data_IF_692910062722
#
_entry.id   IF_692910062722
#
_cell.length_a   1.000
_cell.length_b   1.000
_cell.length_c   1.000
_cell.angle_alpha   90.00
_cell.angle_beta   90.00
_cell.angle_gamma   90.00
#
_symmetry.space_group_name_H-M   'P 1'
#
loop_
_entity.id
_entity.type
_entity.pdbx_description
1 polymer ?
#
# COMPACT_ATOMS: atom_id res chain seq x y z
N UNK A 1 31.04 40.06 -8.98
CA UNK A 1 31.17 39.09 -8.59
C UNK A 1 29.80 38.30 -7.99
N UNK A 2 28.80 37.73 -8.89
CA UNK A 2 27.05 37.37 -7.81
C UNK A 2 27.04 36.56 -8.60
N UNK A 3 27.71 36.68 -10.73
CA UNK A 3 27.23 35.46 -11.48
C UNK A 3 27.80 33.77 -11.21
N UNK A 4 29.05 33.98 -10.71
CA UNK A 4 29.53 32.57 -10.61
C UNK A 4 29.37 31.54 -9.74
N UNK A 5 28.50 31.73 -9.01
CA UNK A 5 28.09 31.02 -7.62
C UNK A 5 27.14 30.26 -8.48
N UNK A 6 26.14 31.03 -9.04
CA UNK A 6 24.89 30.56 -9.63
C UNK A 6 25.09 29.47 -10.85
N UNK A 7 25.85 29.49 -11.75
CA UNK A 7 26.81 28.46 -12.26
C UNK A 7 27.25 27.15 -11.94
N UNK A 8 28.04 26.98 -10.55
CA UNK A 8 27.72 26.07 -10.36
C UNK A 8 26.79 25.29 -9.08
N UNK A 9 26.03 25.65 -8.90
CA UNK A 9 24.75 24.97 -8.07
C UNK A 9 23.86 24.64 -9.38
N UNK A 10 23.93 25.27 -10.57
CA UNK A 10 23.23 24.52 -11.57
C UNK A 10 23.68 22.91 -12.45
N UNK A 11 25.08 23.53 -12.46
CA UNK A 11 25.83 22.19 -13.04
C UNK A 11 26.04 21.04 -11.96
N UNK A 12 25.83 21.27 -10.64
CA UNK A 12 25.81 20.12 -9.59
C UNK A 12 23.94 19.74 -9.55
N UNK A 13 23.32 20.32 -10.23
CA UNK A 13 21.64 19.50 -10.13
C UNK A 13 21.92 18.39 -11.57
N UNK A 14 23.18 19.53 -12.85
CA UNK A 14 22.68 18.58 -13.91
C UNK A 14 23.47 17.07 -14.02
N UNK A 15 24.24 16.81 -13.27
CA UNK A 15 25.57 16.00 -12.91
C UNK A 15 24.84 14.74 -11.24
N UNK A 16 23.89 15.13 -11.20
CA UNK A 16 22.81 14.40 -9.96
C UNK A 16 21.68 13.60 -11.28
N UNK A 17 21.24 14.42 -11.89
CA UNK A 17 20.20 13.80 -12.76
C UNK A 17 20.62 13.18 -13.94
N UNK A 18 22.16 13.12 -14.38
CA UNK A 18 22.45 12.43 -15.71
C UNK A 18 23.08 11.16 -14.77
N UNK A 19 23.62 11.38 -13.43
CA UNK A 19 23.98 9.98 -12.69
C UNK A 19 22.60 8.61 -12.40
N UNK A 20 21.03 9.52 -11.90
CA UNK A 20 20.01 8.97 -12.04
C UNK A 20 19.72 8.27 -13.23
N UNK A 21 20.04 8.97 -14.72
CA UNK A 21 19.24 8.35 -15.86
C UNK A 21 20.63 7.20 -16.43
N UNK A 22 21.70 7.20 -15.74
CA UNK A 22 22.58 6.44 -16.17
C UNK A 22 22.39 5.14 -15.31
N UNK A 23 21.84 4.82 -14.54
CA UNK A 23 21.78 3.54 -13.90
C UNK A 23 20.76 2.89 -14.63
N UNK A 24 19.33 3.49 -15.15
CA UNK A 24 18.00 3.01 -15.42
C UNK A 24 18.43 2.29 -16.82
N UNK A 25 19.67 3.18 -17.34
CA UNK A 25 19.62 2.55 -18.77
C UNK A 25 21.01 1.67 -19.55
N UNK A 26 21.23 0.79 -17.79
CA UNK A 26 22.12 -0.62 -17.87
C UNK A 26 21.33 -1.72 -17.46
N UNK A 27 20.27 -2.41 -18.45
CA UNK A 27 19.86 -3.23 -17.71
C UNK A 27 19.37 -4.46 -19.28
N UNK A 28 20.28 -4.40 -20.18
CA UNK A 28 20.74 -5.63 -21.10
C UNK A 28 20.91 -6.74 -20.32
N UNK A 29 19.90 -8.42 -20.64
CA UNK A 29 20.56 -9.10 -21.56
C UNK A 29 21.01 -10.03 -20.02
N UNK A 30 20.75 -11.23 -19.49
CA UNK A 30 21.59 -11.79 -18.59
C UNK A 30 20.13 -13.11 -18.28
N UNK A 31 20.96 -14.56 -18.30
CA UNK A 31 19.83 -15.62 -18.01
C UNK A 31 18.87 -16.26 -17.11
N UNK A 32 18.29 -16.91 -17.28
CA UNK A 32 17.52 -17.44 -16.51
C UNK A 32 17.90 -18.35 -15.66
N UNK A 33 18.41 -18.35 -14.19
CA UNK A 33 18.59 -18.96 -13.42
C UNK A 33 17.40 -18.72 -12.47
N UNK A 34 17.45 -20.39 -11.26
CA UNK A 34 16.49 -20.61 -10.44
C UNK A 34 15.75 -19.39 -9.64
N UNK A 35 14.93 -19.81 -9.66
CA UNK A 35 13.89 -18.66 -8.74
C UNK A 35 14.20 -18.35 -7.02
N UNK A 36 15.04 -17.18 -6.94
CA UNK A 36 15.18 -15.95 -6.25
C UNK A 36 15.26 -14.40 -7.06
N UNK A 37 14.30 -14.24 -7.86
CA UNK A 37 14.15 -13.09 -8.25
C UNK A 37 14.14 -12.02 -6.92
N UNK A 38 14.91 -11.39 -7.30
CA UNK A 38 14.81 -10.21 -6.03
C UNK A 38 14.02 -9.58 -6.71
N UNK A 39 12.79 -8.40 -5.84
CA UNK A 39 11.86 -8.44 -5.77
C UNK A 39 12.00 -6.80 -6.31
N UNK A 40 11.58 -6.37 -7.56
CA UNK A 40 12.11 -5.23 -7.79
C UNK A 40 11.60 -4.11 -7.65
N UNK A 41 11.56 -2.78 -7.55
CA UNK A 41 10.66 -1.64 -7.71
C UNK A 41 9.50 -1.53 -7.88
N UNK A 42 9.64 -2.37 -9.37
CA UNK A 42 8.52 -2.60 -10.00
C UNK A 42 7.27 -3.49 -9.59
N UNK A 43 7.91 -5.04 -8.80
CA UNK A 43 7.04 -5.61 -8.19
C UNK A 43 6.38 -4.92 -7.11
N UNK A 44 7.09 -4.24 -6.14
CA UNK A 44 6.57 -3.67 -5.40
C UNK A 44 5.24 -2.16 -5.62
N UNK A 45 5.62 -1.87 -6.71
CA UNK A 45 4.73 -0.34 -7.22
C UNK A 45 3.57 -1.53 -7.82
N UNK A 46 3.52 -2.80 -7.92
CA UNK A 46 2.14 -3.63 -8.75
C UNK A 46 1.56 -3.97 -7.04
N UNK A 47 2.06 -3.90 -6.30
CA UNK A 47 1.79 -4.46 -4.95
C UNK A 47 1.16 -3.04 -3.89
N UNK A 48 1.78 -2.29 -4.14
CA UNK A 48 1.15 -0.89 -3.92
C UNK A 48 -0.32 -0.46 -4.76
N UNK A 49 -0.22 -0.81 -5.73
CA UNK A 49 -1.73 -0.65 -6.63
C UNK A 49 -2.37 -1.75 -6.27
N UNK A 50 -2.12 -2.61 -6.16
CA UNK A 50 -3.28 -3.71 -5.47
C UNK A 50 -3.64 -3.39 -4.35
N UNK A 51 -2.97 -2.70 -3.33
CA UNK A 51 -3.33 -2.21 -2.27
C UNK A 51 -4.32 -1.04 -2.16
N UNK A 52 -4.09 -0.45 -2.76
CA UNK A 52 -5.50 0.69 -3.54
C UNK A 52 -6.51 -0.04 -3.91
N UNK A 53 -6.38 -0.82 -4.80
CA UNK A 53 -7.31 -1.53 -5.39
C UNK A 53 -8.09 -2.53 -4.16
N UNK A 54 -7.87 -2.61 -3.13
CA UNK A 54 -8.25 -3.25 -2.12
C UNK A 54 -9.07 -2.58 -1.09
N UNK A 55 -8.65 -1.64 -0.69
CA UNK A 55 -9.07 -0.78 -0.11
C UNK A 55 -10.36 -0.09 -0.34
N UNK A 56 -10.13 0.22 -1.92
CA UNK A 56 -11.51 0.43 -2.53
C UNK A 56 -12.80 -0.36 -2.69
N UNK A 57 -11.94 -2.17 -2.82
CA UNK A 57 -13.01 -2.49 -3.18
C UNK A 57 -13.53 -3.28 -1.60
N UNK A 58 -13.10 -2.90 -0.52
CA UNK A 58 -13.07 -3.32 1.35
C UNK A 58 -14.26 -1.92 1.37
N UNK A 59 -14.27 -0.82 1.22
CA UNK A 59 -14.70 0.39 1.50
C UNK A 59 -16.07 0.07 0.93
N UNK A 60 -16.20 -0.26 -0.70
CA UNK A 60 -17.70 -0.54 -1.30
C UNK A 60 -18.13 -1.81 -0.68
N UNK A 61 -17.62 -2.73 0.02
CA UNK A 61 -18.10 -3.51 0.72
C UNK A 61 -18.56 -3.26 1.76
N UNK A 62 -18.21 -2.39 2.28
CA UNK A 62 -18.38 -1.79 4.34
C UNK A 62 -19.32 -1.26 3.69
N UNK A 63 -19.82 0.13 2.94
CA UNK A 63 -20.80 1.00 2.61
C UNK A 63 -21.98 0.10 2.88
N UNK A 64 -22.08 -1.66 1.62
CA UNK A 64 -23.19 -2.34 1.69
C UNK A 64 -23.37 -3.20 2.65
N UNK A 65 -22.69 -3.28 3.59
CA UNK A 65 -22.37 -4.07 4.90
C UNK A 65 -23.05 -3.27 6.01
N UNK A 66 -22.87 -1.92 6.05
CA UNK A 66 -23.14 -1.08 7.04
C UNK A 66 -25.05 -1.13 6.92
N UNK A 67 -25.51 -1.57 8.50
CA UNK A 67 -26.81 -1.64 9.03
C UNK A 67 -27.43 -0.03 8.92
N UNK A 68 -28.57 -0.23 8.34
CA UNK A 68 -29.46 0.76 8.86
C UNK A 68 -29.95 1.61 9.75
N UNK A 69 -30.14 0.90 10.87
CA UNK A 69 -30.02 0.93 12.23
C UNK A 69 -29.43 -0.15 12.97
N UNK A 70 -27.89 1.01 13.57
CA UNK A 70 -26.74 -0.27 13.84
C UNK A 70 -27.52 -0.69 15.41
N UNK A 71 -27.15 -1.81 16.32
CA UNK A 71 -27.13 -1.74 17.74
C UNK A 71 -25.87 -1.26 18.03
N UNK A 72 -26.01 -0.91 19.79
CA UNK A 72 -24.62 -0.82 20.00
C UNK A 72 -23.46 -1.19 19.72
N UNK A 73 -23.19 -2.83 19.69
CA UNK A 73 -21.84 -3.56 19.21
C UNK A 73 -22.05 -3.27 17.58
N UNK A 74 -22.43 -3.18 16.65
CA UNK A 74 -22.31 -3.55 15.66
C UNK A 74 -21.94 -1.65 15.48
N UNK A 75 -22.50 -0.84 16.18
CA UNK A 75 -21.74 0.83 16.11
C UNK A 75 -20.48 0.71 16.38
N UNK A 76 -20.10 -0.07 17.48
CA UNK A 76 -18.34 -0.25 18.09
C UNK A 76 -17.97 -1.21 16.91
N UNK A 77 -18.50 -1.92 15.91
CA UNK A 77 -17.22 -2.58 15.38
C UNK A 77 -17.16 -1.82 14.33
N UNK A 78 -18.39 -0.95 13.28
CA UNK A 78 -18.05 0.20 12.62
C UNK A 78 -17.19 1.31 13.06
N UNK A 79 -17.27 2.01 14.03
CA UNK A 79 -16.14 2.22 15.11
C UNK A 79 -14.28 1.75 14.69
N UNK A 80 -14.36 0.69 14.99
CA UNK A 80 -13.33 -0.19 14.63
C UNK A 80 -13.10 -0.08 13.02
N UNK A 81 -14.12 -0.79 12.34
CA UNK A 81 -13.51 -0.82 10.66
C UNK A 81 -12.80 0.54 10.63
N UNK A 82 -13.49 1.80 10.87
CA UNK A 82 -13.45 2.86 10.38
C UNK A 82 -12.00 3.08 10.51
N UNK A 83 -11.57 3.35 12.10
CA UNK A 83 -10.26 3.17 12.66
C UNK A 83 -9.01 2.68 11.54
N UNK A 84 -9.75 0.92 11.64
CA UNK A 84 -8.54 -0.21 10.93
C UNK A 84 -8.27 0.45 9.36
N UNK A 85 -9.12 0.82 8.58
CA UNK A 85 -9.12 0.93 7.11
C UNK A 85 -8.43 2.51 7.12
N UNK A 86 -8.45 3.82 7.95
CA UNK A 86 -8.19 4.88 7.94
C UNK A 86 -6.24 4.53 8.03
N UNK A 87 -6.15 3.24 9.62
CA UNK A 87 -4.71 3.40 9.64
C UNK A 87 -4.14 2.57 8.15
N UNK A 88 -5.29 1.53 7.58
CA UNK A 88 -4.39 1.19 6.64
C UNK A 88 -4.23 2.04 5.24
N UNK A 89 -5.20 2.86 4.88
CA UNK A 89 -4.87 3.91 3.79
C UNK A 89 -3.57 5.15 4.19
N UNK A 90 -3.52 5.51 5.60
CA UNK A 90 -2.23 6.02 5.96
C UNK A 90 -1.04 5.55 5.86
N UNK A 91 -0.54 4.03 6.39
CA UNK A 91 0.18 3.16 5.85
C UNK A 91 0.54 3.11 4.78
N UNK A 92 -0.58 2.22 3.75
CA UNK A 92 -0.15 2.37 2.22
C UNK A 92 -0.04 3.88 1.21
N UNK A 93 -0.27 5.10 1.92
CA UNK A 93 0.43 6.17 1.26
C UNK A 93 1.99 6.60 1.59
N UNK A 94 2.40 6.16 2.49
CA UNK A 94 4.02 5.91 2.83
C UNK A 94 4.39 5.52 2.23
N UNK A 95 3.93 4.60 1.33
CA UNK A 95 5.08 3.65 0.41
C UNK A 95 6.21 4.41 -0.41
N UNK A 96 5.40 5.16 -1.09
CA UNK A 96 6.28 6.47 -1.65
C UNK A 96 7.57 7.04 -1.21
N UNK A 97 7.82 7.07 -0.01
CA UNK A 97 8.87 7.27 0.66
C UNK A 97 9.48 6.45 1.50
N UNK A 98 9.45 4.92 0.89
CA UNK A 98 10.02 3.88 1.31
C UNK A 98 11.04 3.63 0.23
N UNK A 99 12.46 3.44 1.22
CA UNK A 99 13.59 3.85 -0.24
C UNK A 99 14.49 2.14 -0.15
N UNK A 100 14.50 1.93 0.97
CA UNK A 100 15.05 0.39 0.96
C UNK A 100 14.08 -0.57 0.69
N UNK A 101 14.56 -2.31 0.34
CA UNK A 101 13.79 -3.23 0.48
C UNK A 101 13.22 -4.04 2.11
N UNK A 102 13.97 -3.81 2.81
CA UNK A 102 13.91 -3.93 4.65
C UNK A 102 12.54 -2.93 4.77
N UNK A 103 12.03 -2.07 4.71
CA UNK A 103 11.02 -0.89 4.72
C UNK A 103 10.00 -1.05 4.04
N UNK A 104 10.17 -1.75 2.69
CA UNK A 104 8.81 -2.32 1.96
C UNK A 104 8.27 -3.87 2.50
N UNK A 105 9.37 -4.27 3.09
CA UNK A 105 9.12 -5.46 3.42
C UNK A 105 7.75 -5.29 4.95
N UNK A 106 8.46 -4.53 5.20
CA UNK A 106 7.77 -3.95 6.59
C UNK A 106 6.75 -3.45 6.21
N UNK A 107 6.70 -2.41 5.74
CA UNK A 107 5.41 -1.65 5.17
C UNK A 107 4.08 -3.04 4.28
N UNK A 108 4.66 -3.58 3.76
CA UNK A 108 3.99 -4.48 2.97
C UNK A 108 3.26 -6.01 4.30
N UNK A 109 3.89 -6.28 5.20
CA UNK A 109 3.45 -7.27 6.21
C UNK A 109 2.16 -6.52 7.20
N UNK A 110 2.28 -4.74 7.34
CA UNK A 110 1.85 -3.87 8.15
C UNK A 110 0.25 -3.56 7.63
N UNK A 111 0.59 -3.56 6.36
CA UNK A 111 -0.76 -3.03 5.38
C UNK A 111 -1.55 -4.47 4.86
N UNK A 112 -0.63 -5.47 5.17
CA UNK A 112 -1.37 -7.19 4.80
C UNK A 112 -2.20 -7.71 6.23
N UNK A 113 -1.68 -6.80 7.51
CA UNK A 113 -1.86 -7.43 8.55
C UNK A 113 -3.29 -6.42 9.30
N UNK A 114 -3.51 -5.17 8.83
CA UNK A 114 -4.60 -4.19 8.65
C UNK A 114 -5.77 -4.45 7.67
N UNK A 115 -5.71 -4.83 6.65
CA UNK A 115 -6.24 -5.66 5.33
C UNK A 115 -7.07 -6.83 6.17
N UNK A 116 -6.09 -7.65 6.84
CA UNK A 116 -6.66 -8.75 7.49
C UNK A 116 -7.79 -8.75 8.68
N UNK A 117 -7.26 -7.82 9.69
CA UNK A 117 -8.06 -7.08 10.56
C UNK A 117 -9.20 -6.61 10.01
N UNK A 118 -9.37 -5.28 9.27
CA UNK A 118 -10.29 -4.96 8.92
C UNK A 118 -11.52 -6.12 7.87
N UNK A 119 -10.63 -6.81 7.22
CA UNK A 119 -11.83 -8.06 6.75
C UNK A 119 -12.05 -9.02 7.31
N UNK A 120 -11.44 -9.12 8.89
CA UNK A 120 -12.15 -10.27 9.94
C UNK A 120 -13.23 -8.78 10.50
N UNK A 121 -12.91 -7.83 11.14
CA UNK A 121 -13.71 -6.48 11.17
C UNK A 121 -15.52 -6.79 10.74
N UNK A 122 -15.27 -6.76 9.04
CA UNK A 122 -16.28 -7.11 8.79
C UNK A 122 -17.19 -8.28 8.55
N UNK A 123 -16.31 -9.53 8.55
CA UNK A 123 -17.02 -10.48 8.51
C UNK A 123 -17.86 -10.40 9.79
N UNK A 124 -17.30 -10.13 10.95
CA UNK A 124 -17.79 -9.82 12.67
C UNK A 124 -19.46 -9.53 12.27
N UNK A 125 -19.17 -7.65 11.59
CA UNK A 125 -20.16 -6.97 11.41
C UNK A 125 -21.74 -7.18 10.44
N UNK A 126 -21.26 -8.34 9.20
CA UNK A 126 -21.90 -9.40 8.58
C UNK A 126 -22.77 -10.19 9.83
N UNK A 127 -22.13 -10.83 10.33
CA UNK A 127 -22.60 -12.06 11.42
C UNK A 127 -24.08 -11.66 12.39
N UNK A 128 -23.13 -10.29 13.09
CA UNK A 128 -23.94 -9.64 13.71
C UNK A 128 -25.37 -9.14 12.95
N UNK A 129 -25.17 -8.77 11.52
CA UNK A 129 -26.67 -8.25 11.17
C UNK A 129 -27.20 -9.18 10.09
N UNK A 130 -26.54 -10.98 11.20
CA UNK A 130 -27.57 -11.92 10.96
C UNK A 130 -27.82 -12.71 9.79
N UNK A 131 -26.55 -12.44 8.93
CA UNK A 131 -25.94 -13.04 7.91
C UNK A 131 -25.50 -14.74 8.40
N UNK A 132 -26.45 -15.33 8.03
CA UNK A 132 -25.53 -16.86 7.88
C UNK A 132 -24.32 -16.66 6.84
N UNK A 133 -23.45 -17.85 7.27
CA UNK A 133 -21.94 -17.71 6.67
C UNK A 133 -21.96 -18.44 5.16
N UNK A 134 -22.72 -17.36 4.08
CA UNK A 134 -22.07 -17.94 2.71
C UNK A 134 -20.70 -18.10 3.16
N UNK A 135 -20.28 -19.60 2.79
CA UNK A 135 -18.66 -19.74 2.64
C UNK A 135 -18.34 -19.41 1.26
N UNK A 136 -17.20 -18.56 1.53
CA UNK A 136 -16.19 -18.47 0.12
C UNK A 136 -15.29 -19.88 0.39
N UNK A 137 -15.22 -20.41 -1.09
CA UNK A 137 -14.80 -21.94 -1.47
C UNK A 137 -13.40 -21.48 -1.60
#
# INVERSE_FOLDING_TARGET
>A
MKTRTIVWTIVGIVVVAGVIFTIVSRRGAGPMGPYYRKRDLADWQEDYQRMLKDIEKFERRYEKAKPTNPTAEESNLMSKIDATVQEWKNETEKFNQLQTEEERKAWWDKVTDLRKEAKKLLRELRKGAGGEEEGEE
#
